data_IF_446198770966
#
_entry.id   IF_446198770966
#
_cell.length_a   1.000
_cell.length_b   1.000
_cell.length_c   1.000
_cell.angle_alpha   90.00
_cell.angle_beta   90.00
_cell.angle_gamma   90.00
#
_symmetry.space_group_name_H-M   'P 1'
#
loop_
_entity.id
_entity.type
_entity.pdbx_description
1 polymer ?
#
# COMPACT_ATOMS: atom_id res chain seq x y z
N UNK A 1 6.25 28.83 9.23
CA UNK A 1 6.66 27.25 8.48
C UNK A 1 6.08 26.07 8.75
N UNK A 2 5.50 25.83 8.00
CA UNK A 2 4.40 24.19 8.74
C UNK A 2 5.45 23.00 8.88
N UNK A 3 5.11 22.20 9.85
CA UNK A 3 5.82 21.41 10.83
C UNK A 3 5.19 20.39 9.90
N UNK A 4 5.69 19.12 9.29
CA UNK A 4 5.22 17.94 8.66
C UNK A 4 5.94 16.87 9.67
N UNK A 5 5.18 15.66 10.08
CA UNK A 5 5.65 14.98 10.81
C UNK A 5 5.50 13.62 9.69
N UNK A 6 7.05 13.20 9.27
CA UNK A 6 6.62 11.71 8.42
C UNK A 6 6.86 10.67 9.13
N UNK A 7 5.90 9.57 8.99
CA UNK A 7 5.92 8.75 9.86
C UNK A 7 5.98 7.10 9.27
N UNK A 8 6.88 6.25 9.62
CA UNK A 8 7.12 5.29 8.83
C UNK A 8 8.02 3.92 9.35
N UNK A 9 8.08 3.29 8.58
CA UNK A 9 8.78 1.71 9.41
C UNK A 9 7.47 1.13 9.36
N UNK A 10 6.80 0.88 10.95
CA UNK A 10 5.68 0.03 11.25
C UNK A 10 5.98 -1.62 11.46
N UNK A 11 5.15 -1.83 12.39
CA UNK A 11 4.86 -3.50 12.63
C UNK A 11 3.92 -3.95 11.54
N UNK A 12 4.61 -4.38 10.46
CA UNK A 12 4.34 -5.10 9.02
C UNK A 12 5.26 -5.61 8.19
N UNK A 13 4.45 -6.96 7.75
CA UNK A 13 5.60 -7.54 6.58
C UNK A 13 6.14 -6.35 5.23
N UNK A 14 5.67 -5.41 5.03
CA UNK A 14 6.41 -4.16 4.05
C UNK A 14 6.73 -2.78 5.09
N UNK A 15 7.93 -3.44 6.18
CA UNK A 15 8.53 -2.15 6.91
C UNK A 15 9.13 -1.90 6.03
N UNK A 16 10.39 -2.67 5.24
CA UNK A 16 11.24 -2.14 4.44
C UNK A 16 11.40 -1.10 3.36
N UNK A 17 9.78 -1.58 2.76
CA UNK A 17 9.01 -0.59 1.61
C UNK A 17 8.81 0.59 2.85
N UNK A 18 8.22 0.56 3.54
CA UNK A 18 8.04 1.98 3.82
C UNK A 18 9.15 2.92 4.52
N UNK A 19 10.23 2.07 4.44
CA UNK A 19 11.86 3.22 5.05
C UNK A 19 11.99 3.52 3.40
N UNK A 20 12.01 3.19 2.31
CA UNK A 20 12.01 3.60 0.90
C UNK A 20 11.04 4.30 0.21
N UNK A 21 10.00 4.19 0.99
CA UNK A 21 9.04 5.39 0.48
C UNK A 21 9.32 6.94 0.87
N UNK A 22 9.28 6.65 2.50
CA UNK A 22 9.33 8.00 3.62
C UNK A 22 10.60 8.19 2.92
N UNK A 23 12.17 7.54 3.25
CA UNK A 23 12.99 8.83 2.13
C UNK A 23 13.59 9.14 1.05
N UNK A 24 12.80 8.07 -0.18
CA UNK A 24 13.23 8.88 -1.57
C UNK A 24 11.82 9.65 -2.14
N UNK A 25 10.23 8.96 -1.17
CA UNK A 25 8.98 9.60 -2.16
C UNK A 25 8.71 10.84 -1.56
N UNK A 26 8.73 11.12 -0.10
CA UNK A 26 8.39 11.88 0.89
C UNK A 26 9.18 13.06 1.92
N UNK A 27 10.80 12.44 2.28
CA UNK A 27 10.98 13.22 2.94
C UNK A 27 12.00 13.82 2.12
N UNK A 28 13.00 13.73 0.89
CA UNK A 28 13.98 13.77 0.28
C UNK A 28 13.23 15.23 -0.65
N UNK A 29 12.03 14.45 -1.08
CA UNK A 29 11.36 16.05 -2.03
C UNK A 29 10.88 16.96 -0.90
N UNK A 30 10.38 16.71 -0.12
CA UNK A 30 9.59 17.42 0.75
C UNK A 30 10.49 18.59 0.83
N UNK A 31 11.74 18.22 1.31
CA UNK A 31 13.21 18.88 2.21
C UNK A 31 13.62 20.27 1.28
N UNK A 32 13.21 19.02 -0.59
CA UNK A 32 14.29 20.15 -1.52
C UNK A 32 13.05 20.98 -2.09
N UNK A 33 11.98 20.74 -1.87
CA UNK A 33 10.64 22.30 -2.40
C UNK A 33 10.66 22.90 -1.22
N UNK A 34 11.19 22.74 -0.14
CA UNK A 34 11.44 23.73 1.14
C UNK A 34 10.66 24.28 1.63
N UNK A 35 10.06 25.46 2.49
CA UNK A 35 8.76 26.07 2.85
C UNK A 35 8.17 24.97 4.09
N UNK A 36 8.94 23.85 4.33
CA UNK A 36 8.05 22.98 5.69
C UNK A 36 9.60 22.89 6.21
N UNK A 37 9.03 22.24 7.92
CA UNK A 37 9.76 21.67 8.57
C UNK A 37 9.38 19.99 8.71
N UNK A 38 10.48 19.26 8.11
CA UNK A 38 10.69 17.91 8.24
C UNK A 38 10.81 17.06 9.01
N UNK A 39 9.94 16.24 10.08
CA UNK A 39 10.06 15.52 11.05
C UNK A 39 10.19 14.22 11.11
N UNK A 40 11.35 13.21 10.79
CA UNK A 40 11.19 11.73 10.52
C UNK A 40 10.66 11.16 11.77
N UNK A 41 9.70 10.44 11.86
CA UNK A 41 9.23 9.70 13.07
C UNK A 41 9.32 7.95 12.45
N UNK A 42 10.47 7.22 13.25
CA UNK A 42 10.40 6.06 12.43
C UNK A 42 9.83 5.21 13.56
N UNK A 43 9.12 4.24 13.18
CA UNK A 43 8.45 2.93 13.84
C UNK A 43 9.03 1.71 13.48
N UNK A 44 9.60 1.60 14.47
CA UNK A 44 10.77 -0.15 14.31
C UNK A 44 9.91 -1.38 14.50
N UNK A 45 10.12 -2.79 13.95
CA UNK A 45 9.65 -3.78 13.80
C UNK A 45 9.01 -4.34 14.81
N UNK A 46 9.36 -3.83 16.40
CA UNK A 46 8.45 -4.04 17.72
C UNK A 46 7.84 -3.09 18.23
N UNK A 47 7.79 -2.20 17.16
CA UNK A 47 6.10 -1.07 17.64
C UNK A 47 6.78 0.26 18.56
N UNK A 48 7.99 0.06 18.81
CA UNK A 48 8.73 1.62 19.34
C UNK A 48 9.19 2.60 18.05
N UNK A 49 8.51 3.78 19.09
CA UNK A 49 8.67 5.09 18.47
C UNK A 49 9.89 5.76 18.21
N UNK A 50 10.83 6.30 17.49
CA UNK A 50 11.77 7.31 17.50
C UNK A 50 11.60 8.59 16.35
N UNK A 51 11.84 9.44 17.38
CA UNK A 51 12.02 10.46 16.57
C UNK A 51 13.57 11.34 16.36
N UNK A 52 14.21 11.74 15.03
CA UNK A 52 15.49 12.29 15.11
C UNK A 52 15.68 12.33 13.68
N UNK A 53 16.44 13.32 13.95
CA UNK A 53 16.71 13.77 11.80
C UNK A 53 17.62 13.28 11.36
N UNK A 54 18.29 12.24 11.87
CA UNK A 54 19.18 11.07 11.63
C UNK A 54 18.49 10.17 10.88
N UNK A 55 16.95 9.79 11.50
CA UNK A 55 15.97 8.89 10.79
C UNK A 55 15.84 9.17 8.95
N UNK A 56 16.23 10.28 8.53
CA UNK A 56 16.01 10.56 7.23
C UNK A 56 17.47 10.00 6.67
N UNK A 57 18.53 9.95 7.38
CA UNK A 57 19.50 9.30 6.42
C UNK A 57 19.71 7.76 5.73
N UNK A 58 19.65 7.38 4.93
CA UNK A 58 19.41 6.06 3.89
C UNK A 58 20.57 5.19 4.69
N UNK A 59 21.72 5.94 4.65
CA UNK A 59 22.85 5.13 5.19
C UNK A 59 22.72 4.62 6.90
N UNK A 60 22.09 4.91 7.50
CA UNK A 60 21.69 4.36 8.95
C UNK A 60 20.97 2.54 8.66
N UNK A 61 20.32 2.82 7.57
CA UNK A 61 19.14 1.74 7.55
C UNK A 61 20.25 0.51 6.87
N UNK A 62 21.09 0.79 5.84
CA UNK A 62 21.75 0.44 4.95
C UNK A 62 22.92 -0.15 5.81
N UNK A 63 23.64 0.11 6.55
CA UNK A 63 24.93 -0.01 7.28
C UNK A 63 24.38 -0.94 8.80
N UNK A 64 23.12 -1.28 9.00
CA UNK A 64 22.84 -1.84 10.40
C UNK A 64 22.80 -0.64 11.30
N UNK A 65 22.99 0.17 11.28
CA UNK A 65 23.74 1.06 12.71
C UNK A 65 21.81 1.24 13.17
N UNK A 66 21.09 1.14 12.55
CA UNK A 66 19.51 1.41 13.06
C UNK A 66 19.40 1.32 14.71
N UNK A 67 19.96 -0.38 14.66
CA UNK A 67 19.59 -1.36 15.94
C UNK A 67 20.21 -0.79 17.04
N UNK A 68 22.18 -0.31 16.22
CA UNK A 68 22.85 0.49 17.85
C UNK A 68 21.50 1.80 18.07
N UNK A 69 21.71 2.50 17.02
CA UNK A 69 20.44 4.10 17.47
C UNK A 69 19.49 3.89 18.07
N UNK A 70 18.80 2.84 17.88
CA UNK A 70 17.48 2.02 18.74
C UNK A 70 17.80 1.75 20.16
N UNK A 71 19.25 1.65 20.08
CA UNK A 71 19.45 1.24 21.52
C UNK A 71 19.32 2.10 22.84
N UNK A 72 19.87 3.02 22.19
CA UNK A 72 20.84 4.72 22.51
C UNK A 72 19.94 5.80 22.58
N UNK A 73 18.64 5.49 21.58
CA UNK A 73 17.94 6.82 21.37
C UNK A 73 16.96 6.57 22.16
N UNK A 74 16.24 8.05 22.75
CA UNK A 74 15.06 8.18 23.70
C UNK A 74 13.62 7.79 22.74
N UNK A 75 13.07 7.32 23.89
CA UNK A 75 11.92 6.86 23.22
C UNK A 75 10.89 8.06 22.67
N UNK A 76 9.83 8.31 22.19
CA UNK A 76 8.99 8.93 21.41
C UNK A 76 7.62 8.62 22.34
N UNK A 77 7.05 9.61 22.85
CA UNK A 77 5.75 9.49 23.47
C UNK A 77 4.66 10.43 22.40
N UNK A 78 3.61 10.30 22.15
CA UNK A 78 2.34 11.37 21.44
C UNK A 78 2.05 11.49 22.45
N UNK A 79 1.65 13.02 22.23
CA UNK A 79 0.51 13.79 22.83
C UNK A 79 -0.44 14.27 22.07
N UNK A 80 -1.51 13.77 22.35
CA UNK A 80 -2.93 14.50 21.59
C UNK A 80 -3.79 15.97 22.02
N UNK A 81 -3.23 16.82 23.33
CA UNK A 81 -3.26 17.89 24.12
C UNK A 81 -3.28 18.65 22.70
N UNK A 82 -4.47 18.97 22.31
CA UNK A 82 -4.94 20.25 20.91
C UNK A 82 -4.17 20.18 20.16
N UNK A 83 -3.85 18.91 19.26
CA UNK A 83 -3.35 18.35 17.96
C UNK A 83 -2.48 17.71 18.76
N UNK A 84 -1.53 17.27 17.57
CA UNK A 84 -0.05 16.55 17.72
C UNK A 84 1.16 17.15 18.44
N UNK A 85 1.71 16.16 19.29
CA UNK A 85 2.79 16.81 19.71
C UNK A 85 3.61 15.51 20.29
N UNK A 86 5.08 15.76 19.43
CA UNK A 86 5.97 14.58 19.33
C UNK A 86 6.73 15.36 20.80
N UNK A 87 6.87 14.34 21.80
CA UNK A 87 7.49 14.39 23.18
C UNK A 87 8.86 13.32 23.33
N UNK A 88 10.00 13.75 23.73
CA UNK A 88 10.85 13.30 23.86
C UNK A 88 11.45 13.29 25.16
N UNK A 89 11.48 12.37 25.91
CA UNK A 89 12.27 12.45 27.34
C UNK A 89 13.95 12.47 27.37
N UNK A 90 14.36 13.64 27.74
CA UNK A 90 15.98 13.45 27.62
C UNK A 90 16.72 12.30 28.31
N UNK A 91 17.62 11.40 28.48
CA UNK A 91 18.07 10.42 29.00
C UNK A 91 18.88 11.06 30.51
N UNK A 92 19.55 12.82 30.29
CA UNK A 92 19.92 13.59 31.57
C UNK A 92 19.67 14.90 31.57
N UNK A 93 18.98 15.11 32.76
CA UNK A 93 18.26 16.10 33.81
C UNK A 93 16.97 15.97 33.37
N UNK A 94 16.15 15.72 32.76
CA UNK A 94 14.98 15.69 33.12
C UNK A 94 13.94 16.78 31.96
N UNK A 95 15.10 16.93 30.95
CA UNK A 95 14.51 17.80 29.95
C UNK A 95 13.84 17.23 29.01
N UNK A 96 12.72 17.46 28.53
CA UNK A 96 11.78 17.08 27.65
C UNK A 96 12.00 18.00 26.44
N UNK A 97 11.90 17.34 25.24
CA UNK A 97 11.80 18.36 24.45
C UNK A 97 10.45 18.13 23.51
N UNK A 98 10.18 18.71 22.71
CA UNK A 98 8.24 18.95 22.52
C UNK A 98 8.31 19.68 20.97
N UNK A 99 7.73 19.19 19.90
CA UNK A 99 7.74 19.23 18.60
C UNK A 99 5.62 19.20 18.34
N UNK A 100 5.40 20.28 18.46
CA UNK A 100 3.82 20.51 17.63
C UNK A 100 4.28 20.37 15.78
N UNK A 101 2.88 19.62 15.69
CA UNK A 101 3.22 19.06 14.23
C UNK A 101 1.74 19.41 13.78
N UNK A 102 1.78 20.25 12.60
CA UNK A 102 0.81 20.71 11.75
C UNK A 102 0.35 19.91 10.82
N UNK A 103 0.71 18.75 10.29
CA UNK A 103 0.29 18.15 9.46
C UNK A 103 1.32 16.39 9.62
N UNK A 104 0.38 15.30 9.22
CA UNK A 104 1.25 13.75 9.21
C UNK A 104 0.92 13.89 7.64
N UNK A 105 2.49 12.94 7.33
CA UNK A 105 2.53 12.29 6.24
C UNK A 105 2.72 10.93 7.25
N UNK A 106 1.69 9.71 6.69
CA UNK A 106 1.64 8.40 6.58
C UNK A 106 2.65 8.28 5.54
N UNK A 107 3.63 7.65 6.21
CA UNK A 107 4.15 6.44 4.79
C UNK A 107 4.75 5.12 5.36
N UNK A 108 3.61 4.60 6.04
CA UNK A 108 3.69 3.34 6.30
C UNK A 108 2.29 2.31 5.41
N UNK A 109 3.23 1.05 4.90
CA UNK A 109 2.87 0.18 4.19
C UNK A 109 2.00 -0.92 5.02
N UNK A 110 1.24 -1.74 4.23
CA UNK A 110 -0.25 -2.78 5.15
C UNK A 110 -0.44 -2.36 6.08
N UNK A 111 -0.58 -3.74 7.40
CA UNK A 111 -0.81 -3.70 8.73
C UNK A 111 -0.36 -2.45 9.46
N UNK A 112 -1.61 -1.96 9.94
CA UNK A 112 -1.88 -0.43 10.92
C UNK A 112 -1.12 0.40 10.19
N UNK A 113 -0.79 0.58 8.93
CA UNK A 113 -0.51 1.60 8.31
C UNK A 113 -1.64 2.18 6.88
N UNK A 114 -1.97 1.31 6.21
CA UNK A 114 -2.83 1.91 5.09
C UNK A 114 -4.52 0.86 5.17
N UNK A 115 -4.46 0.41 6.40
CA UNK A 115 -5.75 -0.02 6.79
C UNK A 115 -6.72 0.59 7.96
N UNK A 116 -6.71 2.10 8.03
CA UNK A 116 -7.05 3.38 8.26
C UNK A 116 -6.87 3.28 9.83
N UNK A 117 -5.90 2.52 10.60
CA UNK A 117 -5.41 2.69 12.46
C UNK A 117 -4.71 3.55 12.52
N UNK A 118 -3.85 3.90 11.61
CA UNK A 118 -3.18 5.39 12.36
C UNK A 118 -4.47 6.65 12.04
N UNK A 119 -5.05 6.46 10.81
CA UNK A 119 -5.61 7.74 9.97
C UNK A 119 -6.97 7.72 10.98
N UNK A 120 -7.32 6.63 12.08
CA UNK A 120 -8.32 7.22 13.18
C UNK A 120 -7.52 7.72 13.92
N UNK A 121 -6.78 7.28 14.54
CA UNK A 121 -6.05 8.22 15.42
C UNK A 121 -5.30 9.92 15.31
N UNK A 122 -5.08 9.89 14.56
CA UNK A 122 -4.92 11.55 13.84
C UNK A 122 -6.14 11.90 13.81
N UNK A 123 -7.44 11.45 12.85
CA UNK A 123 -8.67 12.22 13.37
C UNK A 123 -9.33 11.82 14.76
N UNK A 124 -9.40 11.40 15.59
CA UNK A 124 -9.74 11.41 17.07
C UNK A 124 -8.74 12.92 18.08
N UNK A 125 -7.42 12.84 16.69
CA UNK A 125 -6.96 13.64 17.65
C UNK A 125 -6.83 15.36 16.52
N UNK A 126 -7.78 15.14 15.30
CA UNK A 126 -7.99 16.66 14.85
C UNK A 126 -6.71 16.85 14.33
N UNK A 127 -5.86 16.09 13.96
CA UNK A 127 -4.43 16.07 13.25
C UNK A 127 -4.74 16.20 11.73
N UNK A 128 -4.69 17.12 10.61
CA UNK A 128 -4.22 17.03 9.68
C UNK A 128 -3.26 15.94 8.59
N UNK A 129 -3.61 15.26 7.88
CA UNK A 129 -2.94 14.01 7.35
C UNK A 129 -3.14 13.67 5.54
N UNK A 130 -1.85 13.22 5.17
CA UNK A 130 -1.81 12.51 3.59
C UNK A 130 -2.42 11.36 3.44
N UNK A 131 -3.48 11.21 2.80
CA UNK A 131 -3.91 10.10 2.36
C UNK A 131 -5.34 9.79 1.98
N UNK A 132 -5.56 8.64 2.47
CA UNK A 132 -7.66 8.22 2.34
C UNK A 132 -8.02 8.45 3.83
N UNK A 133 -8.64 8.45 4.30
CA UNK A 133 -9.81 8.75 5.22
C UNK A 133 -9.79 7.30 5.74
N UNK A 134 -9.97 7.40 7.48
CA UNK A 134 -9.79 6.01 7.89
C UNK A 134 -11.07 4.97 7.20
N UNK A 135 -12.37 5.40 7.39
CA UNK A 135 -13.33 4.51 6.44
C UNK A 135 -12.61 4.04 5.10
N UNK A 136 -12.27 5.14 4.28
CA UNK A 136 -11.68 4.64 2.72
C UNK A 136 -10.88 3.98 2.91
N UNK A 137 -10.02 3.66 3.56
CA UNK A 137 -8.67 3.09 4.14
C UNK A 137 -9.12 1.40 4.45
N UNK A 138 -9.55 1.23 5.96
CA UNK A 138 -10.17 -0.26 5.89
C UNK A 138 -11.12 -0.79 4.79
N UNK A 139 -12.11 0.14 4.29
CA UNK A 139 -12.37 -0.44 2.89
C UNK A 139 -11.50 -1.13 1.60
N UNK A 140 -10.78 -0.15 1.39
CA UNK A 140 -9.93 -0.61 0.69
C UNK A 140 -9.10 -1.54 0.96
N UNK A 141 -8.48 -1.61 1.70
CA UNK A 141 -7.60 -3.15 2.56
C UNK A 141 -8.47 -3.99 2.89
N UNK A 142 -9.68 -4.00 2.75
CA UNK A 142 -10.52 -5.35 3.04
C UNK A 142 -11.02 -5.60 1.09
N UNK A 143 -10.23 -6.65 0.57
CA UNK A 143 -10.48 -6.52 -0.80
C UNK A 143 -12.05 -7.47 -1.26
N UNK A 144 -12.49 -7.98 -0.19
CA UNK A 144 -14.47 -8.38 -0.66
C UNK A 144 -15.38 -7.08 -0.11
N UNK A 145 -14.88 -6.07 1.08
CA UNK A 145 -15.69 -5.08 1.39
C UNK A 145 -15.83 -4.07 0.24
N UNK A 146 -14.19 -3.86 -0.48
CA UNK A 146 -14.10 -2.79 -1.49
C UNK A 146 -14.88 -3.29 -2.91
N UNK A 147 -14.69 -4.46 -3.54
CA UNK A 147 -15.62 -5.40 -3.97
C UNK A 147 -16.84 -5.54 -4.54
N UNK A 148 -17.41 -5.40 -2.70
CA UNK A 148 -19.26 -5.60 -2.68
C UNK A 148 -19.57 -3.86 -2.80
N UNK A 149 -19.01 -2.95 -2.52
CA UNK A 149 -19.12 -1.81 -2.44
C UNK A 149 -19.02 -1.27 -4.02
N UNK A 150 -17.91 -1.88 -4.82
CA UNK A 150 -17.69 -1.62 -6.50
C UNK A 150 -18.99 -2.64 -7.01
N UNK A 151 -19.43 -3.18 -6.55
CA UNK A 151 -20.36 -3.87 -7.28
C UNK A 151 -21.84 -3.67 -6.98
N UNK A 152 -21.95 -2.96 -6.12
CA UNK A 152 -23.08 -2.43 -5.68
C UNK A 152 -23.21 -0.59 -6.58
N UNK A 153 -22.38 -0.43 -7.28
CA UNK A 153 -22.47 0.82 -7.87
C UNK A 153 -22.00 0.71 -9.45
N UNK A 154 -22.02 -1.12 -10.08
CA UNK A 154 -22.45 -1.53 -11.23
C UNK A 154 -20.67 -1.58 -11.73
N UNK A 155 -19.46 -1.57 -10.99
CA UNK A 155 -18.19 -1.09 -10.99
C UNK A 155 -18.48 -2.76 -11.52
N UNK A 156 -17.43 -3.30 -12.59
CA UNK A 156 -17.40 -4.53 -13.04
C UNK A 156 -16.07 -5.38 -12.14
N UNK A 157 -16.26 -6.53 -11.46
CA UNK A 157 -15.33 -7.09 -10.70
C UNK A 157 -15.04 -8.66 -11.21
N UNK A 158 -13.74 -9.31 -11.12
CA UNK A 158 -14.03 -10.68 -11.29
C UNK A 158 -15.18 -11.35 -10.59
N UNK A 159 -15.47 -12.51 -11.01
CA UNK A 159 -16.90 -12.91 -9.88
C UNK A 159 -15.90 -13.86 -8.89
N UNK A 160 -16.61 -13.62 -8.07
CA UNK A 160 -15.55 -14.13 -6.66
C UNK A 160 -16.83 -14.52 -5.63
N UNK A 161 -15.96 -14.87 -4.64
CA UNK A 161 -17.12 -15.45 -3.49
C UNK A 161 -15.73 -15.54 -2.27
N UNK A 162 -16.37 -15.71 -0.58
CA UNK A 162 -15.34 -15.36 0.30
C UNK A 162 -16.10 -16.56 1.10
N UNK A 163 -15.07 -16.60 2.35
CA UNK A 163 -14.85 -17.49 3.29
C UNK A 163 -14.42 -17.32 5.00
N UNK A 164 -14.91 -17.47 5.97
CA UNK A 164 -14.66 -17.14 7.19
C UNK A 164 -13.41 -18.80 8.00
N UNK A 165 -12.13 -18.35 8.04
CA UNK A 165 -11.66 -19.49 8.65
C UNK A 165 -11.84 -20.38 9.29
N UNK A 166 -12.89 -20.05 10.59
CA UNK A 166 -13.26 -20.95 11.25
C UNK A 166 -14.66 -21.47 10.34
N UNK A 167 -15.62 -20.71 9.44
CA UNK A 167 -16.28 -21.40 9.07
C UNK A 167 -16.02 -22.63 8.25
N UNK A 168 -14.80 -22.17 7.28
CA UNK A 168 -13.94 -23.32 6.30
C UNK A 168 -13.51 -24.74 6.95
N UNK A 169 -12.73 -24.35 8.40
CA UNK A 169 -12.33 -25.32 8.98
C UNK A 169 -13.42 -26.54 9.49
N UNK A 170 -14.54 -26.15 10.10
CA UNK A 170 -15.94 -26.34 10.56
C UNK A 170 -16.41 -26.79 9.53
N UNK A 171 -16.65 -27.09 8.20
CA UNK A 171 -17.56 -26.93 6.99
C UNK A 171 -16.66 -27.38 5.87
N UNK A 172 -15.26 -27.57 5.69
CA UNK A 172 -14.28 -27.49 4.88
C UNK A 172 -14.72 -27.99 3.88
N UNK A 173 -15.69 -29.32 3.02
CA UNK A 173 -16.06 -30.53 2.00
C UNK A 173 -17.40 -29.57 1.45
N UNK A 174 -18.04 -28.83 2.35
CA UNK A 174 -18.84 -28.01 1.99
C UNK A 174 -18.77 -26.61 1.65
N UNK A 175 -17.64 -25.64 2.16
CA UNK A 175 -17.55 -24.87 1.11
C UNK A 175 -16.75 -25.06 -0.19
N UNK A 176 -15.68 -25.85 -0.03
CA UNK A 176 -14.93 -26.44 -1.37
C UNK A 176 -16.25 -26.53 -2.39
N UNK A 177 -17.42 -27.37 -1.86
CA UNK A 177 -18.85 -27.67 -3.09
C UNK A 177 -18.90 -26.20 -3.09
N UNK A 178 -19.62 -25.35 -2.43
CA UNK A 178 -20.37 -24.83 -2.78
C UNK A 178 -19.28 -23.63 -3.77
N UNK A 179 -18.42 -23.00 -3.37
CA UNK A 179 -17.04 -22.44 -4.47
C UNK A 179 -17.29 -23.47 -5.63
N UNK A 180 -16.93 -24.25 -5.71
CA UNK A 180 -17.52 -24.77 -7.09
C UNK A 180 -18.38 -24.79 -7.79
N UNK A 181 -19.89 -24.52 -7.16
CA UNK A 181 -20.96 -24.23 -7.88
C UNK A 181 -21.01 -22.88 -7.86
N UNK A 182 -20.13 -22.08 -7.30
CA UNK A 182 -20.50 -20.37 -7.69
C UNK A 182 -19.16 -20.12 -8.78
N UNK A 183 -18.16 -21.00 -8.90
CA UNK A 183 -17.03 -19.90 -9.35
C UNK A 183 -16.29 -21.56 -10.35
N UNK A 184 -15.72 -21.09 -11.68
CA UNK A 184 -15.04 -21.40 -12.25
C UNK A 184 -13.46 -22.04 -12.07
N UNK A 185 -13.15 -22.88 -12.34
CA UNK A 185 -11.45 -22.87 -12.45
C UNK A 185 -10.68 -22.32 -14.21
N UNK A 186 -9.91 -21.84 -13.67
CA UNK A 186 -9.26 -21.53 -12.80
C UNK A 186 -9.28 -20.35 -11.34
N UNK A 187 -8.73 -20.55 -10.64
CA UNK A 187 -9.35 -19.59 -9.58
C UNK A 187 -8.36 -18.95 -9.02
N UNK A 188 -8.24 -17.49 -8.51
CA UNK A 188 -7.29 -17.00 -7.11
C UNK A 188 -7.58 -16.50 -6.18
N UNK A 189 -6.99 -17.63 -4.90
CA UNK A 189 -7.10 -17.79 -3.76
C UNK A 189 -6.42 -16.67 -3.07
N UNK A 190 -6.75 -16.04 -1.84
CA UNK A 190 -6.34 -14.62 -1.66
C UNK A 190 -6.56 -14.39 -0.26
N UNK A 191 -5.35 -14.17 1.00
CA UNK A 191 -6.19 -12.96 2.05
C UNK A 191 -6.63 -11.65 1.85
N UNK A 192 -7.68 -11.47 2.28
CA UNK A 192 -8.26 -10.41 2.04
C UNK A 192 -7.93 -9.03 2.46
N UNK A 193 -7.12 -9.04 3.52
CA UNK A 193 -7.20 -7.89 3.83
C UNK A 193 -4.96 -7.36 3.63
N UNK A 194 -4.34 -8.35 2.97
CA UNK A 194 -2.62 -8.31 3.01
C UNK A 194 -2.59 -7.92 1.62
N UNK A 195 -1.18 -7.09 1.49
CA UNK A 195 -0.99 -6.72 0.14
C UNK A 195 0.50 -7.78 -0.57
N UNK A 196 1.19 -7.23 -1.42
CA UNK A 196 2.07 -7.76 -1.77
C UNK A 196 2.07 -8.79 -2.32
N UNK A 197 1.00 -9.28 -2.76
CA UNK A 197 0.77 -10.73 -3.30
C UNK A 197 0.84 -11.68 -1.86
N UNK A 198 1.36 -11.63 -0.90
CA UNK A 198 1.72 -12.72 0.25
C UNK A 198 0.06 -13.25 0.49
N UNK A 199 0.58 -14.94 0.26
CA UNK A 199 -0.48 -16.02 0.16
C UNK A 199 -1.47 -16.10 -0.48
N UNK A 200 -1.43 -15.42 -1.82
CA UNK A 200 -1.90 -15.59 -2.87
C UNK A 200 -1.54 -16.94 -3.60
N UNK A 201 -2.66 -17.51 -4.01
CA UNK A 201 -2.25 -18.94 -4.70
C UNK A 201 -3.37 -19.26 -6.17
N UNK A 202 -2.84 -19.46 -7.37
CA UNK A 202 -3.31 -19.73 -8.15
C UNK A 202 -4.15 -21.42 -7.92
N UNK A 203 -5.44 -22.09 -8.22
CA UNK A 203 -5.87 -23.20 -8.12
C UNK A 203 -6.55 -23.53 -9.36
N UNK A 204 -6.21 -24.56 -9.98
CA UNK A 204 -6.99 -25.28 -11.41
C UNK A 204 -7.43 -26.33 -11.04
N UNK A 205 -7.35 -26.95 -9.80
CA UNK A 205 -8.12 -28.17 -9.10
C UNK A 205 -8.60 -27.81 -7.78
N UNK A 206 -9.28 -29.00 -7.51
CA UNK A 206 -9.74 -28.72 -5.95
C UNK A 206 -9.43 -29.38 -4.79
N UNK A 207 -8.20 -29.82 -5.10
CA UNK A 207 -7.25 -30.13 -4.04
C UNK A 207 -5.87 -28.71 -4.39
N UNK A 208 -5.95 -28.21 -5.07
CA UNK A 208 -5.03 -27.44 -4.97
C UNK A 208 -6.20 -25.95 -4.84
N UNK A 209 -6.83 -25.96 -4.57
CA UNK A 209 -8.31 -25.25 -4.29
C UNK A 209 -8.06 -25.01 -2.51
N UNK A 210 -7.93 -26.70 -2.12
CA UNK A 210 -8.02 -26.91 -0.77
C UNK A 210 -6.80 -26.48 0.15
N UNK A 211 -5.54 -26.64 -0.75
CA UNK A 211 -4.54 -26.01 -0.24
C UNK A 211 -3.97 -24.30 -0.42
N UNK A 212 -4.92 -23.96 -1.42
CA UNK A 212 -4.75 -22.61 -1.73
C UNK A 212 -5.52 -21.89 -0.47
N UNK A 213 -6.71 -22.25 0.07
CA UNK A 213 -7.53 -21.61 0.84
C UNK A 213 -6.82 -21.72 2.45
N UNK A 214 -6.00 -23.33 2.73
CA UNK A 214 -5.54 -23.73 3.91
C UNK A 214 -4.13 -22.31 3.86
N UNK A 215 -3.54 -22.44 2.72
CA UNK A 215 -2.41 -21.50 2.88
C UNK A 215 -2.94 -20.13 3.17
N UNK A 216 -3.84 -19.39 2.41
CA UNK A 216 -4.50 -17.81 3.04
C UNK A 216 -5.37 -17.88 4.40
N UNK A 217 -5.87 -18.89 4.89
CA UNK A 217 -6.07 -18.82 6.25
C UNK A 217 -4.95 -19.18 6.98
N UNK A 218 -4.05 -19.31 6.82
CA UNK A 218 -2.91 -19.09 7.98
C UNK A 218 -2.67 -17.61 8.09
N UNK A 219 -2.79 -16.74 7.30
CA UNK A 219 -2.22 -15.60 7.10
C UNK A 219 -3.25 -14.46 7.85
N UNK A 220 -4.97 -15.02 7.40
CA UNK A 220 -6.13 -13.76 7.41
C UNK A 220 -6.88 -14.92 7.92
N UNK A 221 -8.01 -14.64 8.89
CA UNK A 221 -9.29 -14.94 9.28
C UNK A 221 -10.64 -14.97 7.91
N UNK A 222 -9.98 -14.32 6.99
CA UNK A 222 -11.26 -13.74 5.61
C UNK A 222 -10.45 -13.87 4.37
N UNK A 223 -10.64 -14.99 3.99
CA UNK A 223 -10.50 -15.17 2.66
C UNK A 223 -11.28 -15.02 1.39
N UNK A 224 -10.43 -14.17 0.09
CA UNK A 224 -11.82 -14.18 -0.99
C UNK A 224 -10.92 -14.97 -2.12
N UNK A 225 -12.18 -15.76 -2.82
CA UNK A 225 -11.55 -16.67 -4.06
C UNK A 225 -11.80 -16.18 -5.18
N UNK A 226 -11.34 -15.78 -6.59
CA UNK A 226 -12.09 -15.03 -7.71
C UNK A 226 -11.24 -15.59 -8.72
N UNK A 227 -12.34 -16.13 -9.73
CA UNK A 227 -12.33 -16.33 -11.35
C UNK A 227 -11.16 -15.68 -11.83
N UNK A 228 -9.91 -16.67 -12.28
CA UNK A 228 -8.97 -16.07 -13.27
C UNK A 228 -9.72 -15.29 -14.73
N UNK A 229 -9.28 -14.12 -14.18
CA UNK A 229 -9.56 -13.33 -15.74
C UNK A 229 -8.64 -13.39 -16.92
N UNK A 230 -9.29 -13.65 -17.69
CA UNK A 230 -8.35 -14.59 -19.13
C UNK A 230 -7.48 -13.52 -19.90
N UNK A 231 -6.96 -13.89 -20.67
CA UNK A 231 -5.67 -13.16 -21.72
C UNK A 231 -5.63 -11.63 -20.92
N UNK A 232 -5.12 -11.86 -19.64
CA UNK A 232 -4.68 -10.70 -18.49
C UNK A 232 -4.13 -9.74 -19.23
N UNK A 233 -4.29 -8.25 -18.84
CA UNK A 233 -3.32 -7.18 -18.63
C UNK A 233 -3.64 -6.66 -17.52
N UNK A 234 -3.05 -6.72 -16.63
CA UNK A 234 -2.69 -5.84 -15.72
C UNK A 234 -2.34 -4.34 -16.10
N UNK A 235 -2.97 -2.91 -15.14
CA UNK A 235 -3.28 -1.98 -15.15
C UNK A 235 -3.13 -0.93 -14.10
N UNK A 236 -2.55 -0.24 -13.83
CA UNK A 236 -2.31 0.73 -12.65
C UNK A 236 -3.01 2.06 -12.80
N UNK A 237 -3.31 2.66 -11.79
CA UNK A 237 -3.99 4.25 -12.08
C UNK A 237 -3.66 4.77 -11.14
N UNK A 238 -2.31 5.48 -10.60
CA UNK A 238 -2.40 7.05 -9.52
C UNK A 238 -3.59 7.85 -9.43
N UNK A 239 -3.90 8.16 -8.54
CA UNK A 239 -5.48 9.52 -8.48
C UNK A 239 -4.37 10.24 -7.32
N UNK A 240 -4.55 11.27 -7.48
CA UNK A 240 -5.05 12.24 -6.07
C UNK A 240 -6.16 13.35 -6.34
N UNK A 241 -5.98 13.83 -4.89
CA UNK A 241 -7.30 15.11 -4.47
C UNK A 241 -8.15 14.50 -4.03
N UNK A 242 -9.10 15.21 -3.70
CA UNK A 242 -10.81 15.20 -2.86
C UNK A 242 -11.25 15.33 -3.79
N UNK A 243 -12.35 16.00 -3.54
CA UNK A 243 -12.93 16.92 -4.29
C UNK A 243 -12.53 16.71 -6.11
N UNK A 244 -11.87 17.36 -6.14
CA UNK A 244 -11.18 17.73 -7.56
C UNK A 244 -10.01 16.53 -7.70
N UNK A 245 -10.34 15.64 -8.30
CA UNK A 245 -9.17 14.56 -8.92
C UNK A 245 -7.98 14.49 -10.17
N UNK A 246 -7.33 14.38 -9.50
CA UNK A 246 -6.07 14.02 -11.23
C UNK A 246 -5.91 12.67 -11.00
N UNK A 247 -5.54 12.58 -12.64
CA UNK A 247 -4.91 11.45 -12.30
C UNK A 247 -3.46 11.26 -13.30
N UNK A 248 -2.60 10.22 -13.10
CA UNK A 248 -1.26 10.28 -13.36
C UNK A 248 -1.71 9.13 -15.07
N UNK A 249 -0.81 9.05 -15.88
CA UNK A 249 -0.76 8.01 -16.81
C UNK A 249 -0.85 6.62 -16.31
N UNK A 250 -2.09 5.94 -17.01
CA UNK A 250 -2.21 4.01 -16.52
C UNK A 250 -0.69 3.38 -17.06
N UNK A 251 -0.37 2.39 -15.97
CA UNK A 251 1.25 2.08 -15.93
C UNK A 251 0.55 0.33 -16.66
N UNK A 252 1.39 -0.03 -17.03
CA UNK A 252 1.33 -1.88 -17.43
C UNK A 252 2.27 -2.32 -17.12
N UNK A 253 2.36 -2.72 -15.77
CA UNK A 253 3.53 -3.57 -14.92
C UNK A 253 3.68 -4.99 -16.28
N UNK A 254 4.91 -5.22 -16.54
CA UNK A 254 5.68 -6.00 -17.22
C UNK A 254 6.36 -7.30 -16.77
N UNK A 255 6.66 -7.35 -15.57
CA UNK A 255 6.67 -8.46 -14.14
C UNK A 255 6.12 -8.10 -13.10
N UNK A 256 5.68 -9.28 -12.88
CA UNK A 256 5.14 -9.59 -11.08
C UNK A 256 5.89 -8.07 -10.21
N UNK A 257 5.06 -8.14 -9.23
CA UNK A 257 5.18 -7.10 -8.18
C UNK A 257 6.12 -7.49 -7.24
N UNK A 258 6.80 -8.82 -6.77
CA UNK A 258 7.03 -9.69 -6.25
C UNK A 258 8.62 -9.66 -6.94
N UNK A 259 8.38 -9.29 -8.15
CA UNK A 259 10.32 -8.85 -8.21
C UNK A 259 10.75 -7.38 -8.68
N UNK A 260 9.44 -6.87 -8.53
CA UNK A 260 10.04 -5.66 -8.01
C UNK A 260 10.37 -5.17 -7.07
N UNK A 261 9.54 -5.54 -6.13
CA UNK A 261 10.32 -5.81 -4.13
C UNK A 261 11.34 -6.41 -4.38
N UNK A 262 12.14 -7.07 -4.99
CA UNK A 262 13.08 -7.80 -4.85
C UNK A 262 14.17 -6.84 -5.35
N UNK A 263 13.84 -5.88 -6.15
CA UNK A 263 14.58 -4.78 -6.40
C UNK A 263 15.11 -3.55 -5.66
N UNK A 264 13.95 -3.20 -5.06
CA UNK A 264 13.88 -2.47 -4.01
C UNK A 264 14.73 -2.85 -2.90
N UNK A 265 14.46 -4.20 -2.44
CA UNK A 265 15.17 -4.73 -1.36
C UNK A 265 16.52 -5.24 -1.63
N UNK A 266 17.19 -5.18 -2.64
CA UNK A 266 18.63 -5.65 -3.41
C UNK A 266 19.46 -4.07 -3.05
N UNK A 267 18.67 -2.79 -3.58
CA UNK A 267 18.81 -1.26 -3.60
C UNK A 267 18.91 -1.25 -2.02
N UNK A 268 18.61 -1.51 -0.81
CA UNK A 268 18.57 -1.43 0.23
C UNK A 268 19.84 -2.24 1.28
N UNK A 269 20.07 -3.87 0.54
CA UNK A 269 20.92 -4.52 0.92
C UNK A 269 22.58 -3.51 0.82
N UNK A 270 22.66 -3.41 -0.03
CA UNK A 270 24.12 -2.54 -0.19
C UNK A 270 24.88 -3.07 -1.48
N UNK A 271 24.50 -4.08 -2.22
CA UNK A 271 24.94 -5.35 -3.04
C UNK A 271 26.11 -4.28 -3.88
N UNK A 272 27.59 -5.29 -3.52
CA UNK A 272 28.74 -4.54 -4.16
C UNK A 272 28.57 -4.72 -5.67
N UNK A 273 28.95 -3.90 -6.47
CA UNK A 273 29.33 -4.01 -8.12
C UNK A 273 28.77 -3.65 -8.93
N UNK A 274 28.72 -2.49 -9.70
CA UNK A 274 28.61 -2.11 -11.53
C UNK A 274 27.28 -2.17 -12.09
N UNK A 275 26.77 -0.66 -11.39
CA UNK A 275 26.20 -0.31 -12.25
C UNK A 275 25.58 1.01 -12.25
N UNK A 276 26.32 2.26 -13.18
CA UNK A 276 26.33 3.83 -12.79
C UNK A 276 24.94 4.53 -12.59
N UNK A 277 25.10 5.28 -11.21
CA UNK A 277 23.98 5.95 -10.90
C UNK A 277 23.63 6.76 -11.57
N UNK A 278 22.46 5.61 -12.27
CA UNK A 278 21.37 6.69 -13.57
C UNK A 278 20.21 7.28 -12.81
N UNK A 279 20.25 8.45 -12.97
CA UNK A 279 18.82 9.38 -12.33
C UNK A 279 17.88 8.85 -13.40
N UNK A 280 16.87 8.31 -12.99
CA UNK A 280 15.50 8.93 -13.24
C UNK A 280 15.22 7.76 -14.64
N UNK A 281 15.70 6.88 -15.22
CA UNK A 281 15.49 6.45 -16.37
C UNK A 281 15.30 4.99 -16.71
N UNK A 282 15.46 4.10 -15.71
CA UNK A 282 15.73 2.67 -15.58
C UNK A 282 14.15 2.14 -14.93
N UNK A 283 13.21 2.20 -15.00
CA UNK A 283 12.10 1.97 -15.26
C UNK A 283 11.39 0.73 -16.81
N UNK A 284 12.70 1.65 -17.71
CA UNK A 284 12.67 0.85 -18.70
C UNK A 284 12.72 -0.50 -18.95
N UNK A 285 11.67 -1.21 -18.70
CA UNK A 285 11.81 -2.78 -18.90
C UNK A 285 11.40 -3.71 -17.82
N UNK A 286 10.66 -3.03 -17.05
CA UNK A 286 9.85 -3.35 -15.78
C UNK A 286 7.86 -2.86 -15.66
N UNK A 287 7.73 -1.99 -16.91
CA UNK A 287 6.71 -1.65 -17.21
C UNK A 287 6.78 -0.72 -18.23
N UNK A 288 5.45 -0.68 -18.82
CA UNK A 288 5.06 0.43 -20.06
C UNK A 288 4.49 1.56 -19.64
N UNK A 289 4.98 2.84 -19.78
CA UNK A 289 4.69 4.14 -19.09
C UNK A 289 4.31 5.25 -20.13
N UNK A 290 3.29 5.86 -20.62
CA UNK A 290 1.97 4.83 -20.54
C UNK A 290 2.03 3.65 -21.00
N UNK A 291 0.58 3.60 -20.47
CA UNK A 291 0.70 1.94 -21.18
C UNK A 291 0.02 2.06 -22.30
N UNK A 292 0.19 1.10 -23.11
CA UNK A 292 -0.01 1.05 -24.48
C UNK A 292 -1.36 -0.03 -25.00
N UNK A 293 -2.32 0.86 -24.70
CA UNK A 293 -3.76 0.22 -24.95
C UNK A 293 -4.05 1.16 -25.76
N UNK A 294 -4.96 0.13 -26.72
CA UNK A 294 -6.32 1.05 -28.02
C UNK A 294 -6.50 2.00 -27.22
N UNK A 295 -7.04 3.56 -27.63
CA UNK A 295 -7.79 4.55 -27.18
C UNK A 295 -8.81 4.18 -26.21
N UNK A 296 -9.59 3.71 -27.12
CA UNK A 296 -11.09 3.06 -26.13
C UNK A 296 -10.99 2.65 -25.18
N UNK A 297 -9.70 2.00 -24.75
CA UNK A 297 -9.52 0.58 -23.80
C UNK A 297 -8.72 1.42 -22.79
N UNK A 298 -7.89 2.06 -22.63
CA UNK A 298 -7.11 3.07 -22.43
C UNK A 298 -8.38 4.26 -21.47
N UNK A 299 -9.48 4.87 -22.04
CA UNK A 299 -10.34 5.49 -21.49
C UNK A 299 -11.28 4.60 -21.05
N UNK A 300 -11.48 3.92 -21.01
CA UNK A 300 -12.14 2.92 -20.13
C UNK A 300 -11.20 2.58 -19.01
N UNK A 301 -10.67 1.98 -18.68
CA UNK A 301 -9.55 1.70 -17.94
C UNK A 301 -10.00 3.07 -16.94
N UNK A 302 -9.37 4.30 -17.52
CA UNK A 302 -9.31 5.58 -16.20
C UNK A 302 -9.91 6.04 -16.00
N UNK A 303 -11.53 5.73 -16.31
CA UNK A 303 -12.59 6.13 -16.27
C UNK A 303 -12.98 5.15 -14.92
N UNK A 304 -12.65 3.90 -15.05
CA UNK A 304 -13.30 2.56 -14.30
C UNK A 304 -12.79 3.04 -12.77
N UNK A 305 -11.20 3.25 -12.94
CA UNK A 305 -10.48 4.17 -12.05
C UNK A 305 -10.72 5.01 -11.02
N UNK A 306 -11.08 6.35 -11.61
CA UNK A 306 -11.61 7.17 -11.55
C UNK A 306 -12.99 7.01 -10.78
N UNK A 307 -14.33 6.35 -11.19
CA UNK A 307 -15.06 5.98 -10.48
C UNK A 307 -14.95 4.85 -9.23
N UNK A 308 -13.91 3.91 -9.32
CA UNK A 308 -14.04 3.63 -8.27
C UNK A 308 -13.52 4.15 -6.91
N UNK A 309 -12.25 5.29 -7.13
CA UNK A 309 -11.74 5.83 -5.89
C UNK A 309 -13.29 7.09 -5.55
N UNK A 310 -13.49 7.40 -6.32
CA UNK A 310 -14.72 7.97 -5.67
C UNK A 310 -15.87 7.36 -4.75
N UNK A 311 -16.48 5.88 -5.42
CA UNK A 311 -17.12 5.09 -4.76
C UNK A 311 -16.62 4.67 -3.56
N UNK A 312 -15.32 4.03 -3.65
CA UNK A 312 -14.72 3.94 -2.45
C UNK A 312 -14.18 5.39 -1.47
N UNK A 313 -14.98 6.17 -1.38
CA UNK A 313 -14.21 7.51 -0.78
C UNK A 313 -12.87 7.75 -0.83
N UNK A 314 -12.44 7.19 -1.50
CA UNK A 314 -10.93 7.64 -1.67
C UNK A 314 -10.24 8.93 -1.79
N UNK A 315 -9.27 9.78 -0.52
CA UNK A 315 -8.64 11.34 -0.59
C UNK A 315 -7.42 11.23 -0.95
N UNK A 316 -7.03 12.42 -1.01
CA UNK A 316 -5.13 12.70 -1.17
C UNK A 316 -4.60 11.94 -2.21
N UNK A 317 -3.90 10.14 -1.85
CA UNK A 317 -3.79 9.70 -2.65
C UNK A 317 -4.04 8.27 -2.74
N UNK A 318 -4.45 7.52 -3.65
CA UNK A 318 -4.55 5.82 -3.64
C UNK A 318 -3.61 5.60 -5.02
N UNK A 319 -3.83 4.10 -5.41
CA UNK A 319 -3.76 3.52 -6.77
C UNK A 319 -4.78 2.73 -7.08
N UNK A 320 -5.46 2.28 -8.17
CA UNK A 320 -6.37 1.70 -8.47
C UNK A 320 -5.50 0.80 -9.68
N UNK A 321 -5.88 -0.44 -9.31
CA UNK A 321 -5.17 -1.63 -10.12
C UNK A 321 -6.62 -2.56 -10.48
N UNK A 322 -6.11 -2.54 -11.87
CA UNK A 322 -7.39 -3.15 -12.64
C UNK A 322 -6.69 -4.23 -13.50
N UNK A 323 -7.78 -5.09 -13.87
CA UNK A 323 -7.86 -6.12 -14.89
C UNK A 323 -7.82 -6.27 -16.23
N UNK A 324 -7.33 -6.37 -17.20
CA UNK A 324 -8.34 -6.28 -18.19
C UNK A 324 -7.82 -7.33 -19.17
N UNK A 325 -9.51 -8.06 -19.66
CA UNK A 325 -9.78 -9.40 -20.52
C UNK A 325 -9.25 -8.29 -21.84
N UNK A 326 -8.01 -8.52 -22.55
CA UNK A 326 -7.77 -8.11 -23.72
C UNK A 326 -8.44 -8.54 -24.74
N UNK A 327 -9.19 -10.02 -25.12
CA UNK A 327 -9.77 -10.62 -25.93
C UNK A 327 -11.25 -9.64 -25.82
N UNK A 328 -11.74 -9.48 -24.80
CA UNK A 328 -12.81 -9.18 -24.88
C UNK A 328 -13.07 -7.73 -24.77
N UNK A 329 -12.12 -6.80 -24.28
CA UNK A 329 -12.14 -5.44 -23.89
C UNK A 329 -12.15 -5.23 -22.78
N UNK A 330 -12.68 -5.83 -21.97
CA UNK A 330 -13.58 -5.87 -20.27
C UNK A 330 -12.47 -5.33 -19.32
N UNK A 331 -12.77 -4.30 -18.40
CA UNK A 331 -11.92 -4.10 -17.24
C UNK A 331 -12.72 -3.83 -16.37
N UNK A 332 -12.20 -4.59 -15.21
CA UNK A 332 -12.87 -5.10 -13.98
C UNK A 332 -11.71 -4.20 -12.80
N UNK A 333 -12.21 -4.46 -12.12
CA UNK A 333 -11.76 -3.54 -10.85
C UNK A 333 -11.23 -4.57 -9.98
N UNK A 334 -9.69 -4.53 -9.36
CA UNK A 334 -9.15 -5.93 -8.58
C UNK A 334 -8.76 -4.85 -7.44
N UNK A 335 -8.03 -4.04 -7.15
CA UNK A 335 -7.92 -3.83 -5.61
C UNK A 335 -7.94 -1.92 -5.52
N UNK A 336 -7.57 -1.84 -4.23
CA UNK A 336 -6.91 -0.20 -4.41
C UNK A 336 -5.85 -0.13 -3.36
N UNK A 337 -5.23 0.69 -3.09
CA UNK A 337 -3.92 1.14 -2.55
C UNK A 337 -4.36 2.02 -1.95
N UNK A 338 -4.23 2.18 -1.12
CA UNK A 338 -4.80 3.82 -0.07
C UNK A 338 -3.59 4.61 -0.05
N UNK A 339 -2.36 4.05 0.19
CA UNK A 339 -1.23 4.67 0.03
C UNK A 339 -0.69 3.70 -0.59
N UNK A 340 0.10 4.29 -1.58
CA UNK A 340 0.72 3.38 -2.65
C UNK A 340 2.51 3.48 -2.60
N UNK A 341 3.07 2.47 -2.67
CA UNK A 341 3.96 2.76 -2.50
C UNK A 341 5.22 3.37 -3.32
N UNK A 342 6.05 4.10 -3.09
CA UNK A 342 6.87 5.20 -3.87
C UNK A 342 5.64 6.53 -4.11
N UNK A 343 4.99 6.25 -4.14
CA UNK A 343 3.50 7.23 -4.59
C UNK A 343 3.12 7.34 -5.79
N UNK A 344 4.00 6.62 -6.56
CA UNK A 344 3.80 5.91 -7.93
C UNK A 344 4.75 7.50 -8.38
N UNK A 345 5.69 8.03 -7.71
CA UNK A 345 6.46 9.27 -8.27
C UNK A 345 6.51 9.38 -9.74
N UNK A 346 7.36 8.45 -10.54
CA UNK A 346 7.41 8.40 -11.94
C UNK A 346 6.34 8.39 -12.73
N UNK A 347 4.91 8.12 -12.37
CA UNK A 347 3.77 8.18 -13.78
C UNK A 347 3.66 9.80 -12.99
N UNK A 348 3.69 10.23 -12.54
CA UNK A 348 3.56 11.85 -11.98
C UNK A 348 4.42 12.81 -12.70
N UNK A 349 5.59 12.10 -13.15
CA UNK A 349 6.84 13.06 -14.13
C UNK A 349 6.23 12.55 -15.38
N UNK A 350 5.28 11.56 -16.08
CA UNK A 350 4.96 11.51 -17.00
C UNK A 350 3.56 12.00 -17.49
N UNK A 351 3.07 12.04 -16.89
CA UNK A 351 1.86 12.68 -16.50
C UNK A 351 2.04 14.64 -16.92
#
# INVERSE_FOLDING_TARGET
>A
MKTIAVIFGGVSTEHDVSIITALTSVITPLKLAGGFEVEPVYISKDGRWFWDQRLADVKLYQSGEIEEFMRRAPKVHLSFDGGLTLVKSSQFAGRKAYKKIDVVFPALHGTHGEDGELMGLLEMANVPYVGCSMPASAVAMDKVLAKQIASSNLIPTPKYTYLFRDTYIQKTSDCLKNIENELNYPMFVKPAHLGSSIGVTRATTRDELQNAIEVATYYDDKVIIEEEVQNLIEVTLPIVGNEEIKVACLERPLKSTAEFFDFDTKYMRGGKKGGKTGSGRDSQGYSELPAKLPKKLYDKAENLGKQVYRVLECSGIARVDMLIDEKTNEVYFNEVNPLPGSLYAHNWREA
#
